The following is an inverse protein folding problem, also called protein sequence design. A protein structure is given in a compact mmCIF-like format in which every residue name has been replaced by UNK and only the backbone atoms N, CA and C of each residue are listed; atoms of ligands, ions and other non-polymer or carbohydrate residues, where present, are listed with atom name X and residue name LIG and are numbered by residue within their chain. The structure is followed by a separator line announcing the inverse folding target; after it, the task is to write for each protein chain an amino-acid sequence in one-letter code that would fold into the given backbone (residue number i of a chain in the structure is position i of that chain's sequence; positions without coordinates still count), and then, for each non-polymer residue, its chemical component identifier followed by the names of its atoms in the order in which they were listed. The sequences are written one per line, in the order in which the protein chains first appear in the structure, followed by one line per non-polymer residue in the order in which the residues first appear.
data_IF_378832783973
#
_entry.id   IF_378832783973
#
_cell.length_a   1.000
_cell.length_b   1.000
_cell.length_c   1.000
_cell.angle_alpha   90.00
_cell.angle_beta   90.00
_cell.angle_gamma   90.00
#
_symmetry.space_group_name_H-M   'P 1'
#
loop_
_entity.id
_entity.type
_entity.pdbx_description
1 polymer ?
#
# COMPACT_ATOMS: atom_id res chain seq x y z
N UNK A 1 -3.41 -22.13 -7.02
CA UNK A 1 -2.80 -22.23 -6.29
C UNK A 1 -2.40 -20.33 -5.95
N UNK A 2 -2.18 -19.92 -4.41
CA UNK A 2 -2.12 -18.26 -3.82
C UNK A 2 -0.79 -17.77 -5.54
N UNK A 3 -0.11 -18.47 -5.17
CA UNK A 3 1.06 -18.18 -6.14
C UNK A 3 1.12 -17.78 -7.66
N UNK A 4 0.06 -18.42 -7.80
CA UNK A 4 -0.79 -17.73 -9.22
C UNK A 4 -1.40 -16.93 -9.62
N UNK A 5 -2.13 -16.67 -8.19
CA UNK A 5 -3.24 -15.19 -8.44
C UNK A 5 -3.17 -14.06 -8.12
N UNK A 6 -4.08 -12.88 -8.54
CA UNK A 6 -3.61 -11.50 -8.11
C UNK A 6 -4.17 -11.18 -6.74
N UNK A 7 -5.40 -11.70 -6.46
CA UNK A 7 -5.92 -11.70 -5.12
C UNK A 7 -6.11 -12.66 -4.60
N UNK A 8 -6.43 -13.13 -3.55
CA UNK A 8 -6.55 -14.55 -2.44
C UNK A 8 -8.07 -13.40 -1.64
N UNK A 9 -8.91 -14.89 -1.94
CA UNK A 9 -9.62 -14.60 -0.68
C UNK A 9 -9.75 -15.47 0.32
N UNK A 10 -9.62 -14.38 1.58
CA UNK A 10 -9.62 -15.59 3.27
C UNK A 10 -10.90 -15.65 3.52
N UNK A 11 -11.35 -16.81 3.58
CA UNK A 11 -12.78 -17.14 4.00
C UNK A 11 -12.52 -17.16 5.64
N UNK A 12 -13.73 -17.21 6.29
CA UNK A 12 -13.64 -17.03 7.64
C UNK A 12 -14.70 -17.53 8.33
N UNK A 13 -15.09 -18.59 8.77
CA UNK A 13 -16.75 -19.22 9.64
C UNK A 13 -16.63 -17.53 10.44
N UNK A 14 -18.05 -17.11 10.57
CA UNK A 14 -18.69 -16.66 11.35
C UNK A 14 -18.62 -16.71 12.62
N UNK A 15 -18.96 -18.01 12.98
CA UNK A 15 -19.55 -18.60 14.25
C UNK A 15 -18.73 -19.40 14.73
N UNK A 16 -17.37 -19.89 14.04
CA UNK A 16 -15.64 -20.35 14.67
C UNK A 16 -14.87 -18.71 15.53
N UNK A 17 -15.03 -18.02 14.55
CA UNK A 17 -14.03 -16.47 14.83
C UNK A 17 -12.81 -16.66 14.23
N UNK A 18 -11.82 -15.84 13.55
CA UNK A 18 -10.67 -16.18 13.51
C UNK A 18 -9.68 -17.60 14.05
N UNK A 19 -8.90 -18.25 13.59
CA UNK A 19 -8.15 -19.19 14.18
C UNK A 19 -7.17 -19.28 13.98
N UNK A 20 -6.23 -19.80 14.06
CA UNK A 20 -4.71 -20.41 14.26
C UNK A 20 -4.56 -21.10 12.66
N UNK A 21 -5.55 -21.09 12.05
CA UNK A 21 -5.15 -22.18 10.72
C UNK A 21 -5.48 -21.02 9.93
N UNK A 22 -6.28 -19.74 9.92
CA UNK A 22 -6.55 -18.71 9.16
C UNK A 22 -5.45 -17.65 9.40
N UNK A 23 -4.79 -17.94 10.42
CA UNK A 23 -3.59 -17.02 10.93
C UNK A 23 -2.28 -17.42 9.73
N UNK A 24 -2.55 -18.59 9.86
CA UNK A 24 -0.91 -19.47 8.78
C UNK A 24 -1.64 -19.12 7.57
N UNK A 25 -2.78 -19.26 7.13
CA UNK A 25 -3.09 -18.54 5.55
C UNK A 25 -3.31 -17.47 5.39
N UNK A 26 -3.54 -16.49 6.01
CA UNK A 26 -3.11 -15.13 6.41
C UNK A 26 -1.63 -14.40 5.94
N UNK A 27 -0.89 -15.33 6.82
CA UNK A 27 0.46 -15.27 6.51
C UNK A 27 1.08 -15.64 5.57
N UNK A 28 0.64 -16.84 4.59
CA UNK A 28 1.19 -17.22 3.68
C UNK A 28 0.53 -16.15 2.43
N UNK A 29 -0.27 -15.85 2.53
CA UNK A 29 -0.97 -14.96 1.57
C UNK A 29 -0.20 -13.58 1.23
N UNK A 30 0.46 -13.00 2.51
CA UNK A 30 1.18 -11.99 2.85
C UNK A 30 2.54 -11.96 2.50
N UNK A 31 2.50 -13.00 2.68
CA UNK A 31 4.81 -13.69 2.39
C UNK A 31 4.94 -13.71 1.03
N UNK A 32 3.87 -13.66 0.26
CA UNK A 32 3.50 -13.69 -1.44
C UNK A 32 2.87 -12.77 -2.07
N UNK A 33 2.94 -11.34 -1.77
CA UNK A 33 3.17 -10.16 -1.87
C UNK A 33 1.51 -10.18 -2.32
N UNK A 34 0.39 -10.79 -2.16
CA UNK A 34 -0.95 -11.31 -2.80
C UNK A 34 -1.76 -10.26 -2.39
N UNK A 35 -2.91 -9.48 -3.04
CA UNK A 35 -4.01 -8.75 -2.85
C UNK A 35 -4.80 -9.84 -2.38
N UNK A 36 -5.56 -9.22 -0.49
CA UNK A 36 -5.81 -10.02 0.10
C UNK A 36 -7.42 -9.26 0.77
N UNK A 37 -8.68 -9.86 0.26
CA UNK A 37 -9.93 -9.56 0.62
C UNK A 37 -10.13 -10.98 2.17
N UNK A 38 -10.94 -10.33 2.88
CA UNK A 38 -11.02 -11.28 4.02
C UNK A 38 -12.50 -11.25 3.76
N UNK A 39 -13.61 -12.75 3.76
CA UNK A 39 -14.63 -12.49 3.52
C UNK A 39 -15.59 -13.51 4.85
N UNK A 40 -15.91 -13.02 5.47
CA UNK A 40 -16.83 -13.90 6.55
C UNK A 40 -18.36 -14.44 6.45
N UNK A 41 -17.74 -15.94 6.17
CA UNK A 41 -19.06 -16.69 5.79
C UNK A 41 -19.85 -16.95 7.22
N UNK A 42 -21.48 -17.30 6.77
CA UNK A 42 -22.02 -17.84 7.83
C UNK A 42 -22.49 -16.96 8.76
N UNK A 43 -22.55 -15.49 7.95
CA UNK A 43 -23.10 -14.49 8.72
C UNK A 43 -24.61 -14.89 9.16
N UNK A 44 -25.43 -14.88 8.79
CA UNK A 44 -26.46 -15.37 8.83
C UNK A 44 -27.07 -15.82 10.00
N UNK A 45 -25.99 -16.49 10.76
CA UNK A 45 -26.07 -17.49 12.01
C UNK A 45 -25.23 -17.07 13.42
N UNK A 46 -24.85 -15.42 12.41
CA UNK A 46 -24.29 -14.85 13.23
C UNK A 46 -25.37 -13.64 14.44
N UNK A 47 -26.25 -14.01 14.27
CA UNK A 47 -27.15 -13.63 14.87
C UNK A 47 -26.77 -12.37 16.40
N UNK A 48 -26.74 -10.93 16.21
CA UNK A 48 -26.37 -10.45 17.80
C UNK A 48 -24.98 -9.77 18.00
N UNK A 49 -24.24 -10.20 16.50
CA UNK A 49 -22.52 -9.73 16.75
C UNK A 49 -22.51 -8.59 15.91
N UNK A 50 -22.24 -7.73 16.17
CA UNK A 50 -21.78 -6.42 15.33
C UNK A 50 -20.51 -6.21 13.93
N UNK A 51 -20.87 -6.06 12.92
CA UNK A 51 -19.87 -6.24 12.08
C UNK A 51 -18.03 -5.48 12.08
N UNK A 52 -18.92 -3.95 13.17
CA UNK A 52 -17.23 -3.79 13.59
C UNK A 52 -16.83 -3.93 14.50
N UNK A 53 -17.67 -4.59 15.52
CA UNK A 53 -16.88 -5.37 16.57
C UNK A 53 -16.22 -7.05 15.94
N UNK A 54 -16.80 -7.53 14.97
CA UNK A 54 -16.11 -8.65 14.39
C UNK A 54 -15.04 -8.23 14.03
N UNK A 55 -14.71 -7.14 12.89
CA UNK A 55 -13.87 -6.99 12.48
C UNK A 55 -12.82 -6.34 12.98
N UNK A 56 -12.82 -5.75 14.11
CA UNK A 56 -11.95 -5.20 14.98
C UNK A 56 -11.49 -6.77 15.89
N UNK A 57 -11.96 -7.65 16.01
CA UNK A 57 -11.71 -8.76 16.42
C UNK A 57 -10.70 -9.52 15.24
N UNK A 58 -11.43 -9.57 14.38
CA UNK A 58 -10.08 -10.26 12.80
C UNK A 58 -9.19 -9.60 13.06
N UNK A 59 -9.15 -8.13 13.10
CA UNK A 59 -7.93 -7.45 13.19
C UNK A 59 -6.51 -7.10 14.57
N UNK A 60 -7.44 -7.37 15.34
CA UNK A 60 -6.55 -7.84 16.12
C UNK A 60 -5.70 -9.40 16.55
N UNK A 61 -6.77 -10.12 15.87
CA UNK A 61 -5.95 -11.72 16.02
C UNK A 61 -5.23 -11.88 14.87
N UNK A 62 -5.38 -11.09 13.68
CA UNK A 62 -4.69 -11.22 12.46
C UNK A 62 -4.02 -9.48 11.79
N UNK A 63 -3.55 -8.68 13.00
CA UNK A 63 -3.22 -7.50 12.71
C UNK A 63 -2.09 -6.79 11.25
N UNK A 64 -1.81 -7.71 10.82
CA UNK A 64 -1.04 -7.63 9.86
C UNK A 64 -1.98 -8.04 7.98
N UNK A 65 -3.35 -7.92 8.28
CA UNK A 65 -4.20 -8.09 7.43
C UNK A 65 -5.52 -6.61 7.60
N UNK A 66 -5.10 -5.77 8.50
CA UNK A 66 -5.76 -4.65 8.90
C UNK A 66 -6.11 -3.73 8.14
N UNK A 67 -5.09 -3.57 6.92
CA UNK A 67 -5.82 -2.75 5.58
C UNK A 67 -6.35 -3.69 4.41
N UNK A 68 -6.90 -4.86 4.44
CA UNK A 68 -7.59 -5.42 4.19
C UNK A 68 -9.31 -5.47 3.81
N UNK A 69 -10.07 -5.53 2.81
CA UNK A 69 -11.61 -5.06 3.22
C UNK A 69 -12.08 -6.49 4.20
N UNK A 70 -12.75 -6.58 4.89
CA UNK A 70 -13.60 -7.67 5.42
C UNK A 70 -15.09 -7.49 5.07
N UNK A 71 -15.46 -8.69 4.18
CA UNK A 71 -16.64 -8.76 3.91
C UNK A 71 -17.52 -9.49 4.24
N UNK A 72 -18.86 -9.11 4.93
CA UNK A 72 -19.83 -10.32 5.98
C UNK A 72 -20.50 -10.97 4.53
N UNK A 73 -21.05 -12.00 4.53
CA UNK A 73 -21.85 -12.66 3.67
C UNK A 73 -22.33 -14.20 3.97
N UNK A 74 -23.13 -14.60 3.37
CA UNK A 74 -23.81 -16.02 3.83
C UNK A 74 -23.53 -16.43 2.27
N UNK A 75 -23.00 -17.61 2.16
CA UNK A 75 -23.24 -18.46 0.73
C UNK A 75 -24.24 -19.64 0.68
N UNK A 76 -25.10 -19.82 1.66
CA UNK A 76 -25.77 -20.53 1.43
C UNK A 76 -27.00 -19.45 1.57
N UNK A 77 -27.50 -18.38 1.97
CA UNK A 77 -28.58 -17.82 1.83
C UNK A 77 -28.45 -17.03 0.76
N UNK A 78 -27.28 -16.56 0.41
CA UNK A 78 -26.76 -15.63 -1.13
C UNK A 78 -26.32 -14.30 -0.03
N UNK A 79 -26.59 -14.09 0.79
CA UNK A 79 -26.41 -12.88 1.51
C UNK A 79 -24.97 -12.32 1.30
N UNK A 80 -25.14 -10.95 0.30
CA UNK A 80 -24.20 -9.94 -0.20
C UNK A 80 -22.33 -10.57 -0.69
N UNK A 81 -22.86 -11.65 -1.74
CA UNK A 81 -22.03 -12.42 -2.39
C UNK A 81 -21.61 -11.50 -3.77
N UNK A 82 -22.51 -10.10 -4.15
CA UNK A 82 -21.97 -9.60 -5.05
C UNK A 82 -21.17 -8.53 -4.19
N UNK A 83 -21.50 -8.54 -2.94
CA UNK A 83 -20.22 -7.26 -2.23
C UNK A 83 -18.87 -8.09 -2.24
N UNK A 84 -18.64 -8.91 -2.24
CA UNK A 84 -17.55 -9.99 -2.12
C UNK A 84 -16.49 -9.93 -3.49
N UNK A 85 -17.54 -10.09 -4.88
CA UNK A 85 -16.84 -9.83 -5.91
C UNK A 85 -16.44 -8.60 -6.28
N UNK A 86 -17.05 -7.61 -5.76
CA UNK A 86 -17.02 -5.86 -6.13
C UNK A 86 -15.39 -5.42 -5.06
N UNK A 87 -15.11 -6.28 -3.68
CA UNK A 87 -14.04 -6.22 -3.16
C UNK A 87 -12.92 -6.57 -3.92
N UNK A 88 -13.18 -7.74 -4.26
CA UNK A 88 -11.98 -8.86 -5.28
C UNK A 88 -11.58 -7.30 -6.29
N UNK A 89 -12.66 -7.40 -6.91
CA UNK A 89 -12.00 -5.83 -8.37
C UNK A 89 -11.54 -4.80 -7.63
N UNK A 90 -12.24 -4.65 -6.84
CA UNK A 90 -11.67 -3.11 -5.92
C UNK A 90 -10.12 -3.70 -5.73
N UNK A 91 -9.81 -4.17 -4.65
CA UNK A 91 -8.50 -4.96 -4.17
C UNK A 91 -7.41 -5.01 -5.77
N UNK A 92 -8.44 -5.85 -6.62
CA UNK A 92 -7.30 -5.96 -7.85
C UNK A 92 -7.01 -4.61 -8.32
N UNK A 93 -7.72 -3.95 -8.56
CA UNK A 93 -7.41 -2.53 -9.16
C UNK A 93 -6.25 -2.00 -8.41
N UNK A 94 -6.42 -1.91 -6.82
CA UNK A 94 -5.44 -1.06 -5.83
C UNK A 94 -4.55 -1.55 -6.14
N UNK A 95 -4.11 -2.80 -6.51
CA UNK A 95 -2.78 -3.74 -7.19
C UNK A 95 -1.54 -2.72 -7.70
N UNK A 96 -2.71 -2.38 -8.88
CA UNK A 96 -1.98 -1.74 -10.01
C UNK A 96 -2.06 -0.32 -9.96
N UNK A 97 -2.56 0.56 -9.01
CA UNK A 97 -2.46 1.76 -8.25
C UNK A 97 -1.32 2.58 -9.13
N UNK A 98 -1.23 3.59 -9.82
CA UNK A 98 -0.19 4.47 -10.25
C UNK A 98 0.46 5.47 -8.72
N UNK A 99 1.24 5.38 -8.29
CA UNK A 99 1.80 6.25 -7.40
C UNK A 99 2.92 7.65 -8.11
N UNK A 100 2.21 9.28 -8.67
CA UNK A 100 3.17 9.98 -9.06
C UNK A 100 4.30 10.09 -8.26
N UNK A 101 4.93 10.37 -8.72
CA UNK A 101 6.33 10.67 -8.47
C UNK A 101 6.00 11.93 -6.89
N UNK A 102 6.11 12.66 -7.73
CA UNK A 102 5.69 14.30 -6.90
C UNK A 102 4.61 13.86 -5.69
N UNK A 103 4.16 13.34 -5.56
CA UNK A 103 2.50 13.06 -4.79
C UNK A 103 3.31 12.14 -3.72
N UNK A 104 3.93 10.90 -4.08
CA UNK A 104 4.70 10.12 -3.42
C UNK A 104 5.66 10.83 -2.65
N UNK A 105 6.68 11.54 -3.40
CA UNK A 105 7.73 12.00 -2.34
C UNK A 105 6.90 13.09 -1.20
N UNK A 106 6.10 13.68 -1.51
CA UNK A 106 5.21 15.01 -1.11
C UNK A 106 4.88 13.91 0.40
N UNK A 107 4.11 12.65 0.29
CA UNK A 107 4.14 11.87 0.96
C UNK A 107 4.82 11.40 1.98
N UNK A 108 6.15 11.05 1.58
CA UNK A 108 7.28 10.91 2.56
C UNK A 108 7.76 11.76 3.49
N UNK A 109 7.94 13.15 2.85
CA UNK A 109 8.67 14.12 3.45
C UNK A 109 7.05 14.32 4.43
N UNK A 110 6.08 14.77 4.38
CA UNK A 110 5.08 15.21 5.31
C UNK A 110 5.00 14.13 6.54
N UNK A 111 5.01 12.36 6.08
CA UNK A 111 5.71 11.35 6.87
C UNK A 111 7.05 11.83 7.72
N UNK A 112 7.61 12.08 7.31
CA UNK A 112 9.26 12.24 8.19
C UNK A 112 9.37 13.43 8.98
N UNK A 113 8.29 14.65 8.64
CA UNK A 113 8.29 15.40 9.33
C UNK A 113 7.24 15.16 10.73
N UNK A 114 6.13 14.45 10.53
CA UNK A 114 5.43 13.64 11.53
C UNK A 114 5.81 12.60 12.58
N UNK A 115 7.01 11.73 12.13
CA UNK A 115 7.52 10.78 12.82
C UNK A 115 8.87 10.62 12.20
N UNK A 116 9.67 11.34 12.94
CA UNK A 116 11.22 11.73 12.62
C UNK A 116 11.89 10.44 12.24
N UNK A 117 12.69 10.30 11.51
CA UNK A 117 13.47 9.17 11.20
C UNK A 117 14.71 8.61 12.45
N UNK A 118 14.76 6.99 12.38
CA UNK A 118 15.45 6.26 13.27
C UNK A 118 17.11 7.03 12.84
N UNK A 119 17.91 7.70 13.99
CA UNK A 119 19.23 7.23 14.06
C UNK A 119 19.71 6.27 14.52
N UNK A 120 20.90 5.99 13.71
CA UNK A 120 21.94 4.67 14.87
C UNK A 120 23.28 5.03 14.86
N UNK A 121 24.22 4.99 15.48
CA UNK A 121 25.91 5.48 15.86
C UNK A 121 26.11 6.98 15.51
N UNK A 122 24.77 7.88 15.62
CA UNK A 122 24.91 9.26 15.41
C UNK A 122 24.58 9.57 13.91
N UNK A 123 24.29 8.45 12.88
CA UNK A 123 23.71 8.77 11.70
C UNK A 123 22.16 8.72 10.93
N UNK A 124 21.57 9.60 10.98
CA UNK A 124 19.84 9.65 10.65
C UNK A 124 19.34 8.98 9.12
N UNK A 125 18.90 8.54 9.05
CA UNK A 125 18.10 7.82 7.52
C UNK A 125 18.23 9.25 7.02
N UNK A 126 18.33 9.18 6.16
CA UNK A 126 18.03 10.82 4.67
C UNK A 126 17.17 10.01 3.87
N UNK A 127 16.09 10.10 3.46
CA UNK A 127 15.23 9.77 2.74
C UNK A 127 15.47 10.72 1.44
N UNK A 128 16.19 10.51 0.35
CA UNK A 128 16.78 11.88 -0.61
C UNK A 128 15.00 11.66 -1.44
N UNK A 129 14.56 10.28 -2.38
CA UNK A 129 13.53 10.37 -2.81
C UNK A 129 12.72 8.88 -2.57
N UNK A 130 12.00 8.68 -3.32
CA UNK A 130 10.88 7.81 -3.88
C UNK A 130 10.40 7.81 -4.96
N UNK A 131 10.94 6.58 -6.01
CA UNK A 131 9.95 6.17 -7.04
C UNK A 131 9.26 4.68 -6.62
N UNK A 132 8.04 4.43 -7.35
CA UNK A 132 7.17 3.40 -8.10
C UNK A 132 8.46 2.75 -8.75
N UNK A 133 8.65 1.40 -8.75
CA UNK A 133 9.17 0.51 -9.40
C UNK A 133 8.25 -0.91 -9.72
N UNK A 134 7.16 -0.71 -9.55
CA UNK A 134 6.33 -2.26 -9.74
C UNK A 134 4.81 -1.43 -9.35
N UNK A 135 4.16 -2.68 -10.51
CA UNK A 135 2.80 -2.87 -10.04
C UNK A 135 2.47 -4.42 -9.93
N UNK A 136 1.23 -4.94 -8.76
CA UNK A 136 1.00 -6.32 -9.07
C UNK A 136 2.57 -7.08 -7.98
N UNK A 137 2.84 -6.61 -6.83
CA UNK A 137 2.26 -5.64 -6.05
C UNK A 137 2.97 -4.12 -6.08
N UNK A 138 2.39 -3.37 -5.60
CA UNK A 138 2.87 -1.80 -5.69
C UNK A 138 4.24 -1.80 -4.73
N UNK A 139 5.10 -1.93 -5.92
CA UNK A 139 6.61 -1.60 -5.23
C UNK A 139 7.15 -0.33 -5.23
N UNK A 140 7.47 0.31 -3.90
CA UNK A 140 8.25 1.77 -4.30
C UNK A 140 9.74 1.18 -3.54
N UNK A 141 10.54 1.91 -3.93
CA UNK A 141 12.11 2.32 -3.92
C UNK A 141 12.15 3.27 -3.14
N UNK A 142 12.81 3.29 -1.93
CA UNK A 142 13.80 4.79 -1.44
C UNK A 142 14.82 4.60 -1.57
N UNK A 143 15.57 6.10 -1.81
CA UNK A 143 16.60 6.53 -2.03
C UNK A 143 17.06 6.91 -1.04
N UNK A 144 18.30 6.26 -0.18
CA UNK A 144 18.54 6.76 0.96
C UNK A 144 19.88 7.00 1.07
N UNK A 145 20.61 7.67 2.35
CA UNK A 145 22.19 7.69 2.64
C UNK A 145 22.46 6.02 3.24
N UNK A 146 22.21 5.38 3.71
CA UNK A 146 21.96 3.91 4.15
C UNK A 146 20.98 3.05 4.17
N UNK A 147 20.63 2.06 3.34
CA UNK A 147 19.38 1.13 3.47
C UNK A 147 19.55 0.27 4.86
N UNK A 148 20.42 0.33 5.73
CA UNK A 148 20.62 -0.42 7.62
C UNK A 148 19.91 0.44 8.52
N UNK A 149 19.72 2.07 8.34
CA UNK A 149 19.37 2.50 8.67
C UNK A 149 17.46 2.38 9.18
N UNK A 150 17.09 1.63 7.60
CA UNK A 150 15.42 1.88 7.72
C UNK A 150 14.99 0.56 8.42
N UNK A 151 14.77 0.87 9.70
CA UNK A 151 14.17 0.02 10.83
C UNK A 151 12.90 -0.45 10.18
N UNK A 152 12.42 -1.98 10.65
CA UNK A 152 11.06 -2.74 10.58
C UNK A 152 9.86 -1.55 10.66
N UNK A 153 9.77 -1.26 11.96
CA UNK A 153 9.05 -0.35 12.11
C UNK A 153 8.81 1.20 11.58
N UNK A 154 9.70 1.81 11.14
CA UNK A 154 9.91 2.83 10.47
C UNK A 154 9.26 2.66 8.74
N UNK A 155 9.60 1.42 8.22
CA UNK A 155 9.45 1.07 6.97
C UNK A 155 7.80 0.72 7.01
N UNK A 156 7.31 -0.29 7.68
CA UNK A 156 5.58 -0.69 8.18
C UNK A 156 5.13 0.68 8.32
N UNK A 157 5.53 1.96 9.24
CA UNK A 157 4.97 3.39 9.28
C UNK A 157 4.73 4.19 7.78
N UNK A 158 6.22 3.71 7.21
CA UNK A 158 5.93 4.41 5.44
C UNK A 158 5.10 3.86 5.00
N UNK A 159 5.43 2.66 5.09
CA UNK A 159 4.03 2.02 4.06
C UNK A 159 2.68 1.94 4.25
N UNK A 160 2.18 2.33 5.68
CA UNK A 160 1.09 2.76 6.52
C UNK A 160 0.68 4.19 5.76
N UNK A 161 1.40 4.88 5.99
CA UNK A 161 1.26 6.56 4.95
C UNK A 161 1.28 6.42 3.54
N UNK A 162 1.64 5.80 2.95
CA UNK A 162 1.78 5.40 1.54
C UNK A 162 -0.08 4.81 1.63
N UNK A 163 -0.11 3.91 2.36
CA UNK A 163 -1.40 3.33 1.80
C UNK A 163 -2.71 4.20 2.05
N UNK A 164 -3.06 4.91 3.13
CA UNK A 164 -3.68 5.71 3.53
C UNK A 164 -3.90 6.73 2.56
N UNK A 165 -2.66 7.47 1.96
CA UNK A 165 -2.76 8.41 1.02
C UNK A 165 -3.20 7.84 -0.47
N UNK A 166 -3.01 7.04 -0.73
CA UNK A 166 -3.04 6.33 -2.00
C UNK A 166 -4.45 4.98 -2.12
N UNK A 167 -5.06 5.08 -0.90
CA UNK A 167 -6.58 4.16 -0.90
C UNK A 167 -5.95 3.09 -1.38
N UNK A 168 -4.85 2.29 -0.88
CA UNK A 168 -4.39 1.18 -1.17
C UNK A 168 -4.88 -0.23 -0.42
N UNK A 169 -6.37 -0.10 0.01
CA UNK A 169 -6.83 -1.00 0.72
C UNK A 169 -7.18 -2.25 0.02
N UNK A 170 -6.62 -3.51 0.84
CA UNK A 170 -6.17 -4.79 0.39
C UNK A 170 -5.19 -5.00 -0.72
N UNK A 171 -4.05 -4.05 -1.07
CA UNK A 171 -3.26 -4.17 -1.96
C UNK A 171 -2.03 -4.15 -1.28
N UNK A 172 -1.03 -4.67 -1.53
CA UNK A 172 0.34 -5.26 -0.67
C UNK A 172 1.28 -3.95 -1.36
N UNK A 173 1.88 -3.04 -0.86
CA UNK A 173 2.56 -2.03 -0.51
C UNK A 173 4.19 -2.99 -0.01
N UNK A 174 5.32 -2.78 -1.36
CA UNK A 174 6.68 -3.50 -0.95
C UNK A 174 7.35 -2.62 -0.94
N UNK A 175 8.06 -1.51 0.12
CA UNK A 175 9.08 -0.75 0.87
C UNK A 175 10.07 -1.58 0.49
N UNK A 176 11.12 -1.26 -1.00
CA UNK A 176 12.75 -1.45 -0.54
C UNK A 176 13.39 -0.16 -0.15
N UNK A 177 14.63 -0.08 -0.03
CA UNK A 177 15.85 0.58 0.00
C UNK A 177 16.86 0.77 -0.83
N UNK A 178 17.50 1.28 -1.66
CA UNK A 178 18.40 1.67 -1.81
C UNK A 178 19.67 2.69 -1.74
N UNK A 179 21.13 2.48 -1.79
CA UNK A 179 22.01 4.09 -1.36
C UNK A 179 21.60 4.58 -2.40
N UNK A 180 22.21 6.36 -2.47
CA UNK A 180 21.60 7.06 -3.66
C UNK A 180 23.21 6.99 -4.14
N UNK A 181 23.11 6.42 -5.59
CA UNK A 181 24.87 6.74 -5.98
C UNK A 181 25.20 8.31 -6.54
N UNK A 182 26.42 8.97 -5.89
CA UNK A 182 26.72 10.01 -6.05
C UNK A 182 27.11 9.61 -7.98
N UNK A 183 25.93 10.80 -8.61
CA UNK A 183 26.87 10.72 -9.74
C UNK A 183 25.09 10.99 -10.58
N UNK A 184 24.15 10.36 -10.18
CA UNK A 184 23.03 11.38 -10.73
C UNK A 184 22.51 12.78 -9.78
N UNK A 185 23.34 13.74 -10.75
CA UNK A 185 23.18 14.81 -9.80
C UNK A 185 21.79 15.45 -10.91
N UNK A 186 21.67 14.65 -12.15
CA UNK A 186 20.32 15.22 -12.90
C UNK A 186 18.83 14.70 -12.50
N UNK A 187 17.90 15.06 -12.27
CA UNK A 187 16.72 14.90 -11.35
C UNK A 187 16.39 13.71 -12.40
N UNK A 188 16.55 12.25 -12.76
CA UNK A 188 15.94 11.31 -13.30
C UNK A 188 14.36 11.41 -13.87
N UNK A 189 13.58 11.95 -12.65
CA UNK A 189 11.86 11.52 -12.59
C UNK A 189 11.34 13.33 -12.50
N UNK A 190 11.69 14.12 -12.68
CA UNK A 190 10.65 15.12 -12.67
C UNK A 190 10.27 15.78 -14.05
N UNK A 191 9.25 15.65 -14.56
CA UNK A 191 8.49 16.45 -16.11
C UNK A 191 9.28 17.76 -15.77
N UNK A 192 10.16 18.12 -16.73
CA UNK A 192 10.83 19.73 -17.15
C UNK A 192 9.80 20.15 -17.33
N UNK A 193 9.34 21.30 -16.48
CA UNK A 193 8.25 22.04 -16.90
C UNK A 193 8.48 22.82 -17.98
N UNK A 194 7.65 22.58 -18.95
CA UNK A 194 7.71 23.36 -20.46
C UNK A 194 8.12 25.12 -20.07
N UNK A 195 9.31 25.16 -20.88
CA UNK A 195 9.64 26.79 -20.33
C UNK A 195 9.09 27.60 -21.95
N UNK A 196 8.25 28.34 -20.99
CA UNK A 196 7.71 29.20 -22.20
C UNK A 196 8.48 29.90 -22.88
N UNK A 197 8.96 29.81 -24.28
CA UNK A 197 9.63 31.15 -24.85
C UNK A 197 9.52 32.20 -24.83
N UNK A 198 9.86 33.08 -23.99
CA UNK A 198 9.93 34.90 -24.65
C UNK A 198 10.24 34.83 -25.70
N UNK A 199 9.15 35.05 -26.39
CA UNK A 199 10.11 35.78 -28.18
C UNK A 199 9.68 37.31 -27.79
N UNK A 200 11.11 37.28 -27.86
CA UNK A 200 11.54 39.05 -27.85
C UNK A 200 11.17 39.29 -29.70
N UNK A 201 10.09 40.52 -29.95
CA UNK A 201 9.67 40.35 -31.61
C UNK A 201 10.73 41.52 -31.64
N UNK A 202 12.03 41.36 -32.59
CA UNK A 202 12.15 42.54 -33.60
C UNK A 202 12.03 43.24 -34.36
N UNK A 203 11.23 44.75 -34.14
CA UNK A 203 10.58 45.21 -35.39
C UNK A 203 11.77 46.10 -36.23
N UNK A 204 12.12 45.51 -37.06
CA UNK A 204 12.87 46.55 -38.19
C UNK A 204 11.69 47.54 -38.59
N UNK A 205 12.25 48.85 -38.41
CA UNK A 205 11.67 49.75 -39.32
C UNK A 205 12.03 49.63 -40.73
N UNK A 206 10.93 49.74 -41.77
CA UNK A 206 11.42 50.60 -42.77
C UNK A 206 11.40 52.04 -42.99
N UNK A 207 12.37 52.46 -43.70
CA UNK A 207 12.04 53.99 -45.01
C UNK A 207 12.14 53.65 -46.20
#
# INVERSE_FOLDING_TARGET
SVRRSNVAVLMLDAVQGPGEADKKLGSFIMEHDKGCVVAVNKWDLAAGTDEEEYREAVFRTMPFLSFCPVVFLSALTGLNMDGVIDAIDHTAMQTRASLPTGLLNRVLSDAQESVHPPSEGGRRLKIYYAVQTGVEPVRVRLYVNDPSLLTANYRSYLVRKIRDRFELMGAPVVLDAKPRTRGMAGNPGMPQGTKRAVRTGSRKKNT
#
